data_IF_136117731356
#
_entry.id   IF_136117731356
#
_cell.length_a   1.000
_cell.length_b   1.000
_cell.length_c   1.000
_cell.angle_alpha   90.00
_cell.angle_beta   90.00
_cell.angle_gamma   90.00
#
_symmetry.space_group_name_H-M   'P 1'
#
loop_
_entity.id
_entity.type
_entity.pdbx_description
1 polymer ?
#
# COMPACT_ATOMS: atom_id res chain seq x y z
N UNK A 1 -53.99 -20.35 -61.99
CA UNK A 1 -54.87 -19.58 -60.75
C UNK A 1 -53.99 -18.77 -59.72
N UNK A 2 -54.26 -17.65 -59.78
CA UNK A 2 -53.98 -16.27 -58.74
C UNK A 2 -54.45 -15.79 -58.10
N UNK A 3 -53.52 -15.48 -57.22
CA UNK A 3 -54.24 -15.02 -55.71
C UNK A 3 -52.66 -13.95 -55.51
N UNK A 4 -53.57 -12.80 -55.37
CA UNK A 4 -52.75 -11.30 -55.01
C UNK A 4 -53.03 -10.79 -53.92
N UNK A 5 -52.54 -10.14 -53.45
CA UNK A 5 -52.64 -9.07 -51.81
C UNK A 5 -52.61 -9.46 -50.29
N UNK A 6 -52.67 -9.00 -49.71
CA UNK A 6 -52.00 -8.90 -48.17
C UNK A 6 -51.13 -7.81 -47.48
N UNK A 7 -50.93 -6.26 -48.07
CA UNK A 7 -50.29 -4.97 -47.73
C UNK A 7 -50.37 -4.76 -45.88
N UNK A 8 -49.71 -4.65 -45.36
CA UNK A 8 -50.08 -4.23 -43.87
C UNK A 8 -48.50 -3.41 -43.46
N UNK A 9 -48.40 -2.46 -44.12
CA UNK A 9 -48.49 -0.92 -43.19
C UNK A 9 -47.12 -0.89 -42.19
N UNK A 10 -46.52 0.20 -42.02
CA UNK A 10 -46.10 1.07 -40.61
C UNK A 10 -44.40 0.37 -39.75
N UNK A 11 -43.84 1.22 -40.11
CA UNK A 11 -43.18 2.43 -39.47
C UNK A 11 -42.75 2.04 -38.01
N UNK A 12 -41.23 1.51 -37.85
CA UNK A 12 -40.56 1.78 -36.27
C UNK A 12 -39.59 2.87 -36.56
N UNK A 13 -39.10 3.64 -36.68
CA UNK A 13 -38.25 5.10 -36.80
C UNK A 13 -37.33 5.38 -35.61
N UNK A 14 -36.10 5.05 -35.71
CA UNK A 14 -35.24 5.86 -34.98
C UNK A 14 -34.26 5.07 -33.29
N UNK A 15 -33.37 4.34 -33.47
CA UNK A 15 -32.46 4.15 -32.26
C UNK A 15 -33.14 4.75 -30.70
N UNK A 16 -32.56 4.02 -29.77
CA UNK A 16 -32.69 4.96 -28.42
C UNK A 16 -31.61 5.22 -27.84
N UNK A 17 -31.45 6.49 -28.20
CA UNK A 17 -30.51 6.99 -27.70
C UNK A 17 -30.94 7.50 -26.30
N UNK A 18 -31.20 6.69 -25.05
CA UNK A 18 -31.02 7.35 -23.73
C UNK A 18 -30.05 7.04 -22.72
N UNK A 19 -29.11 8.10 -22.09
CA UNK A 19 -28.44 8.14 -21.73
C UNK A 19 -27.59 7.33 -20.48
N UNK A 20 -26.39 7.51 -20.94
CA UNK A 20 -25.04 7.57 -20.07
C UNK A 20 -25.49 7.97 -18.50
N UNK A 21 -25.81 7.12 -18.04
CA UNK A 21 -25.18 8.00 -16.25
C UNK A 21 -24.15 7.81 -16.15
N UNK A 22 -23.87 8.96 -15.79
CA UNK A 22 -22.47 9.13 -14.97
C UNK A 22 -22.46 7.87 -13.74
N UNK A 23 -21.70 7.08 -14.27
CA UNK A 23 -21.56 5.50 -13.86
C UNK A 23 -20.48 6.05 -12.91
N UNK A 24 -20.47 5.67 -12.04
CA UNK A 24 -19.10 5.56 -10.36
C UNK A 24 -18.41 4.70 -11.12
N UNK A 25 -17.57 4.66 -11.75
CA UNK A 25 -17.02 3.93 -12.37
C UNK A 25 -16.21 2.51 -10.84
N UNK A 26 -17.25 2.06 -11.22
CA UNK A 26 -16.93 0.75 -10.53
C UNK A 26 -15.23 0.06 -10.50
N UNK A 27 -14.66 0.41 -9.90
CA UNK A 27 -12.72 0.01 -9.79
C UNK A 27 -13.34 -1.66 -10.03
N UNK A 28 -12.25 -2.00 -10.56
CA UNK A 28 -12.19 -3.48 -10.82
C UNK A 28 -11.94 -4.04 -9.18
N UNK A 29 -11.84 -5.16 -8.96
CA UNK A 29 -11.21 -5.59 -7.71
C UNK A 29 -10.11 -5.48 -7.55
N UNK A 30 -9.49 -5.59 -8.34
CA UNK A 30 -7.96 -5.94 -8.59
C UNK A 30 -7.35 -4.13 -8.70
N UNK A 31 -7.91 -3.31 -9.23
CA UNK A 31 -7.46 -1.69 -8.79
C UNK A 31 -8.14 -1.25 -7.21
N UNK A 32 -8.93 -1.91 -6.85
CA UNK A 32 -9.51 -1.70 -4.94
C UNK A 32 -8.45 -2.36 -4.51
N UNK A 33 -7.95 -3.09 -4.57
CA UNK A 33 -7.03 -3.99 -3.67
C UNK A 33 -5.82 -3.04 -4.09
N UNK A 34 -4.98 -2.85 -5.18
CA UNK A 34 -4.33 -1.93 -5.54
C UNK A 34 -4.27 -0.56 -4.76
N UNK A 35 -5.29 -0.17 -4.82
CA UNK A 35 -5.52 1.16 -3.58
C UNK A 35 -5.33 1.04 -2.26
N UNK A 36 -5.77 -0.09 -1.68
CA UNK A 36 -5.98 -0.58 -0.43
C UNK A 36 -4.18 -1.02 -0.22
N UNK A 37 -3.25 -2.13 -0.71
CA UNK A 37 -1.46 -2.02 -0.49
C UNK A 37 -1.09 -0.62 -0.87
N UNK A 38 -1.37 0.53 -1.91
CA UNK A 38 -0.77 1.69 -1.96
C UNK A 38 -1.02 2.28 -0.67
N UNK A 39 -2.42 2.49 0.09
CA UNK A 39 -2.60 3.28 1.09
C UNK A 39 -1.36 2.70 2.07
N UNK A 40 -0.99 1.41 2.23
CA UNK A 40 -0.28 0.71 3.42
C UNK A 40 0.71 0.76 2.95
N UNK A 41 1.15 0.87 1.76
CA UNK A 41 2.78 1.30 2.04
C UNK A 41 2.92 2.69 1.82
N UNK A 42 1.94 3.86 1.68
CA UNK A 42 2.00 5.05 1.54
C UNK A 42 2.56 5.28 3.63
N UNK A 43 1.53 4.57 4.25
CA UNK A 43 1.40 4.75 5.72
C UNK A 43 2.81 4.26 6.31
N UNK A 44 3.23 2.80 5.87
CA UNK A 44 4.79 2.72 6.08
C UNK A 44 5.67 3.60 5.64
N UNK A 45 5.71 4.21 4.68
CA UNK A 45 6.75 5.37 3.63
C UNK A 45 6.82 6.55 5.21
N UNK A 46 5.60 6.75 5.35
CA UNK A 46 5.40 8.25 6.59
C UNK A 46 5.71 7.69 7.77
N UNK A 47 5.30 6.30 8.34
CA UNK A 47 6.12 6.47 9.53
C UNK A 47 8.09 5.76 9.48
N UNK A 48 8.32 5.50 8.50
CA UNK A 48 9.90 5.29 7.93
C UNK A 48 10.60 6.76 8.48
N UNK A 49 9.92 8.03 7.53
CA UNK A 49 9.89 9.36 7.68
C UNK A 49 10.35 9.59 9.24
N UNK A 50 8.94 9.71 9.78
CA UNK A 50 8.49 9.95 11.19
C UNK A 50 9.61 9.29 11.96
N UNK A 51 10.06 8.40 12.04
CA UNK A 51 11.30 7.59 13.15
C UNK A 51 12.53 7.52 12.91
N UNK A 52 12.77 8.09 11.66
CA UNK A 52 14.18 8.62 10.87
C UNK A 52 14.36 9.97 11.55
N UNK A 53 13.29 11.01 11.42
CA UNK A 53 13.32 12.25 11.97
C UNK A 53 13.30 11.66 13.53
N UNK A 54 12.24 10.97 14.31
CA UNK A 54 12.40 10.69 15.63
C UNK A 54 13.46 10.45 16.18
N UNK A 55 14.79 10.02 15.57
CA UNK A 55 15.86 9.53 16.09
C UNK A 55 17.49 10.39 15.86
N UNK A 56 16.74 11.67 15.01
CA UNK A 56 17.61 12.53 14.88
C UNK A 56 18.70 12.08 13.68
N UNK A 57 18.50 11.37 12.55
CA UNK A 57 19.13 10.73 11.96
C UNK A 57 18.93 11.79 10.72
N UNK A 58 20.10 12.63 9.93
CA UNK A 58 20.22 13.11 8.56
C UNK A 58 20.18 12.45 7.70
N UNK A 59 19.12 12.19 7.09
CA UNK A 59 19.15 10.92 6.22
C UNK A 59 19.52 11.48 4.85
N UNK A 60 20.36 11.27 4.18
CA UNK A 60 20.28 11.60 2.49
C UNK A 60 19.65 10.85 2.03
N UNK A 61 18.36 10.53 1.28
CA UNK A 61 17.78 9.31 0.48
C UNK A 61 18.79 9.10 -0.83
N UNK A 62 19.75 10.31 -1.28
CA UNK A 62 20.46 9.98 -2.80
C UNK A 62 21.89 9.44 -2.10
N UNK A 63 22.25 9.13 -1.11
CA UNK A 63 23.67 8.66 -0.46
C UNK A 63 23.59 7.40 -0.93
N UNK A 64 24.30 6.89 -1.82
CA UNK A 64 24.71 5.43 -2.06
C UNK A 64 25.72 4.94 -1.33
N UNK A 65 25.71 3.97 -0.43
CA UNK A 65 26.45 3.39 -0.01
C UNK A 65 25.91 1.86 -0.12
N UNK A 66 27.17 0.78 -0.08
CA UNK A 66 27.05 -0.62 -0.44
C UNK A 66 26.80 -1.44 0.65
N UNK A 67 27.02 -0.97 1.94
CA UNK A 67 26.59 -1.62 2.89
C UNK A 67 26.38 -0.84 3.94
N UNK A 68 25.33 -0.31 4.45
CA UNK A 68 24.46 0.48 5.40
C UNK A 68 25.66 0.20 6.77
N UNK A 69 26.35 0.93 7.54
CA UNK A 69 26.83 0.40 8.84
C UNK A 69 26.28 1.50 9.98
N UNK A 70 26.60 3.12 9.45
CA UNK A 70 25.74 3.73 10.02
C UNK A 70 24.37 4.20 10.44
N UNK A 71 23.98 4.60 11.30
CA UNK A 71 22.50 5.31 11.53
C UNK A 71 21.94 6.08 10.36
N UNK A 72 22.49 6.64 9.83
CA UNK A 72 22.47 7.58 8.90
C UNK A 72 22.23 6.49 7.68
N UNK A 73 23.45 6.06 7.21
CA UNK A 73 23.17 5.81 5.93
C UNK A 73 22.01 4.29 6.09
N UNK A 74 21.74 3.46 7.00
CA UNK A 74 20.65 2.86 7.60
C UNK A 74 19.46 3.46 7.26
N UNK A 75 19.21 4.59 7.78
CA UNK A 75 17.66 5.46 7.37
C UNK A 75 17.77 5.56 5.94
N UNK A 76 18.64 6.13 5.60
CA UNK A 76 18.86 6.33 4.02
C UNK A 76 18.45 5.70 3.21
N UNK A 77 18.75 4.50 3.51
CA UNK A 77 18.44 3.08 2.85
C UNK A 77 17.17 2.94 2.82
N UNK A 78 16.24 2.74 4.08
CA UNK A 78 15.58 2.73 4.26
C UNK A 78 14.22 3.33 3.71
N UNK A 79 14.68 4.56 3.79
CA UNK A 79 13.93 6.27 2.96
C UNK A 79 13.83 5.48 1.49
N UNK A 80 15.09 5.12 0.79
CA UNK A 80 15.17 4.70 -0.58
C UNK A 80 14.41 3.54 -0.82
N UNK A 81 14.27 2.43 0.44
CA UNK A 81 13.58 1.31 -0.08
C UNK A 81 11.68 1.71 0.20
N UNK A 82 11.38 2.49 0.83
CA UNK A 82 10.10 2.79 0.90
C UNK A 82 9.92 3.67 -0.50
N UNK A 83 10.77 4.76 -0.97
CA UNK A 83 10.27 5.30 -2.31
C UNK A 83 10.21 4.68 -2.99
N UNK A 84 11.26 3.62 -3.59
CA UNK A 84 11.12 2.37 -4.68
C UNK A 84 9.78 1.48 -4.35
N UNK A 85 9.46 1.37 -3.59
CA UNK A 85 8.24 0.19 -3.08
C UNK A 85 7.11 1.56 -3.98
N UNK A 86 6.73 2.29 -3.38
CA UNK A 86 5.92 3.29 -3.99
C UNK A 86 6.07 3.47 -5.08
N UNK A 87 7.42 3.78 -6.13
CA UNK A 87 7.29 4.40 -7.36
C UNK A 87 7.35 2.56 -8.18
N UNK A 88 7.39 1.36 -7.72
CA UNK A 88 6.76 0.33 -8.15
C UNK A 88 5.43 0.10 -8.43
N UNK A 89 4.41 0.38 -7.16
CA UNK A 89 3.09 0.23 -7.18
C UNK A 89 2.42 1.25 -8.14
N UNK A 90 2.94 2.72 -8.50
CA UNK A 90 2.50 3.46 -9.50
C UNK A 90 2.95 3.30 -11.04
N UNK A 91 3.91 1.81 -11.27
CA UNK A 91 3.91 1.26 -12.42
C UNK A 91 3.22 0.20 -12.94
N UNK A 92 2.68 0.34 -14.26
CA UNK A 92 2.02 -1.38 -14.56
C UNK A 92 0.40 -1.29 -14.59
N UNK A 93 0.23 -2.57 -15.13
CA UNK A 93 -1.53 -2.88 -14.35
C UNK A 93 -1.53 -3.10 -13.14
N UNK A 94 -2.66 -3.47 -12.70
CA UNK A 94 -3.32 -3.84 -11.16
C UNK A 94 -2.53 -5.62 -11.27
N UNK A 95 -1.73 -5.96 -10.26
CA UNK A 95 -1.21 -7.16 -9.70
C UNK A 95 -1.50 -7.12 -8.38
N UNK A 96 -2.78 -7.81 -7.73
CA UNK A 96 -2.66 -7.89 -6.46
C UNK A 96 -1.35 -8.73 -5.52
N UNK A 97 -0.85 -9.44 -6.26
CA UNK A 97 0.61 -10.14 -5.89
C UNK A 97 2.08 -9.61 -5.56
N UNK A 98 1.76 -8.63 -6.40
CA UNK A 98 3.28 -7.62 -6.58
C UNK A 98 2.51 -6.52 -5.66
N UNK A 99 1.72 -6.43 -5.72
CA UNK A 99 1.34 -4.78 -5.19
C UNK A 99 0.97 -4.83 -3.58
N UNK A 100 0.94 -6.36 -3.35
CA UNK A 100 1.12 -6.54 -1.89
C UNK A 100 2.78 -6.63 -1.25
N UNK A 101 3.43 -7.30 -1.99
CA UNK A 101 5.06 -7.28 -1.68
C UNK A 101 5.58 -6.34 -1.87
N UNK A 102 5.15 -4.59 -2.62
CA UNK A 102 5.73 -3.54 -2.56
C UNK A 102 4.98 -3.04 -1.20
N UNK A 103 3.61 -3.43 -0.37
CA UNK A 103 3.10 -2.85 0.27
C UNK A 103 4.33 -3.39 2.01
N UNK A 104 4.61 -4.60 1.59
CA UNK A 104 5.40 -5.38 2.64
C UNK A 104 6.45 -4.84 2.08
N UNK A 105 7.32 -4.53 1.87
CA UNK A 105 8.60 -4.08 1.52
C UNK A 105 8.91 -2.69 2.01
N UNK A 106 7.86 -1.77 2.07
CA UNK A 106 7.61 -0.80 2.64
C UNK A 106 7.66 -0.46 4.15
N UNK A 107 6.62 -1.60 4.80
CA UNK A 107 6.42 -1.88 6.07
C UNK A 107 8.15 -2.94 6.51
N UNK A 108 8.74 -3.91 5.83
CA UNK A 108 9.29 -3.69 6.25
C UNK A 108 11.29 -2.73 6.08
N UNK A 109 11.11 -1.70 5.35
CA UNK A 109 11.69 -0.60 5.60
C UNK A 109 10.94 0.36 6.77
N UNK A 110 10.14 0.14 7.36
CA UNK A 110 9.63 1.35 8.46
C UNK A 110 10.06 0.20 9.53
N UNK A 111 10.34 -0.86 9.65
CA UNK A 111 10.93 -1.88 10.52
C UNK A 111 12.56 -1.32 10.82
N UNK A 112 13.09 -1.39 9.83
CA UNK A 112 14.89 -0.58 10.08
C UNK A 112 14.99 0.33 10.76
N UNK A 113 13.62 1.64 10.32
CA UNK A 113 13.78 2.79 10.64
C UNK A 113 13.29 3.11 11.88
N UNK A 114 12.32 2.28 12.40
CA UNK A 114 11.72 2.09 13.61
C UNK A 114 12.86 1.65 14.94
N UNK A 115 13.40 0.80 14.06
CA UNK A 115 15.01 0.12 14.73
C UNK A 115 15.97 0.96 15.56
N UNK A 116 16.09 1.71 14.57
CA UNK A 116 16.88 3.17 14.58
C UNK A 116 16.26 3.85 15.45
N UNK A 117 14.99 4.51 15.35
CA UNK A 117 14.76 5.18 16.65
C UNK A 117 14.08 4.61 17.61
N UNK A 118 14.15 3.43 18.06
CA UNK A 118 14.12 2.30 19.24
C UNK A 118 15.65 2.72 19.77
N UNK A 119 16.71 2.41 19.13
CA UNK A 119 17.77 2.42 19.66
C UNK A 119 18.05 3.77 20.07
N UNK A 120 17.73 5.22 19.56
CA UNK A 120 17.87 6.59 20.19
C UNK A 120 17.38 7.04 21.00
N UNK A 121 15.66 6.32 21.42
CA UNK A 121 14.81 6.71 22.33
C UNK A 121 15.52 5.58 23.64
N UNK A 122 14.82 5.65 24.40
CA UNK A 122 14.50 5.15 25.84
C UNK A 122 13.16 5.04 26.58
N UNK A 123 12.23 4.03 26.51
CA UNK A 123 11.80 3.41 27.29
C UNK A 123 10.43 2.70 26.84
N UNK A 124 9.18 2.04 27.32
CA UNK A 124 8.79 1.10 26.83
C UNK A 124 7.60 1.77 25.42
N UNK A 125 7.74 2.87 25.67
CA UNK A 125 6.87 3.75 24.08
C UNK A 125 7.70 3.42 22.90
N UNK A 126 8.88 3.56 23.11
CA UNK A 126 9.68 3.37 21.77
C UNK A 126 10.04 1.83 21.37
N UNK A 127 10.09 1.12 22.72
CA UNK A 127 9.71 -0.50 22.21
C UNK A 127 8.74 -1.13 21.86
N UNK A 128 7.40 -0.31 22.22
CA UNK A 128 6.16 -0.61 21.94
C UNK A 128 5.62 -0.54 20.18
N UNK A 129 6.33 0.63 19.88
CA UNK A 129 6.26 1.39 18.69
C UNK A 129 6.89 0.31 17.49
N UNK A 130 8.03 -0.18 18.12
CA UNK A 130 9.03 -1.01 17.08
C UNK A 130 8.48 -2.16 17.10
N UNK A 131 7.70 -2.70 18.00
CA UNK A 131 7.42 -4.26 18.08
C UNK A 131 5.61 -4.07 17.12
N UNK A 132 5.30 -3.03 16.92
CA UNK A 132 4.07 -3.05 16.17
C UNK A 132 4.59 -3.19 15.14
N UNK A 133 5.18 -2.03 14.90
CA UNK A 133 6.06 -2.07 13.59
C UNK A 133 6.64 -3.20 12.67
N UNK A 134 6.94 -4.08 13.66
CA UNK A 134 7.26 -5.85 13.59
C UNK A 134 6.41 -6.17 12.95
N UNK A 135 5.17 -6.42 13.93
CA UNK A 135 4.05 -6.95 13.57
C UNK A 135 3.34 -6.79 12.46
N UNK A 136 2.74 -5.41 11.73
CA UNK A 136 2.71 -4.76 10.42
C UNK A 136 3.40 -5.35 9.08
N UNK A 137 4.66 -5.21 9.71
CA UNK A 137 5.37 -6.01 8.83
C UNK A 137 4.94 -7.49 8.50
N UNK A 138 4.96 -8.18 9.26
CA UNK A 138 4.48 -9.65 9.50
C UNK A 138 3.75 -9.90 8.84
N UNK A 139 2.35 -9.10 9.27
CA UNK A 139 0.90 -9.49 8.21
C UNK A 139 0.96 -8.95 7.30
N UNK A 140 1.84 -7.91 6.90
CA UNK A 140 2.20 -7.31 5.43
C UNK A 140 2.54 -8.73 4.76
N UNK A 141 3.47 -9.51 5.19
CA UNK A 141 4.52 -10.26 4.59
C UNK A 141 3.28 -12.02 4.27
N UNK A 142 2.73 -12.13 4.87
CA UNK A 142 1.39 -13.80 5.26
C UNK A 142 0.62 -12.54 4.14
N UNK A 143 -0.25 -11.68 4.39
CA UNK A 143 -0.92 -11.57 3.27
C UNK A 143 -0.74 -11.29 1.59
N UNK A 144 1.17 -10.73 1.57
CA UNK A 144 1.40 -11.12 0.80
C UNK A 144 1.96 -12.75 -0.26
N UNK A 145 2.23 -13.91 1.25
CA UNK A 145 2.75 -14.90 0.70
C UNK A 145 1.76 -15.65 0.34
N UNK A 146 2.64 -16.55 -0.26
CA UNK A 146 1.38 -18.24 -0.86
C UNK A 146 0.07 -17.86 -1.30
N UNK A 147 -0.33 -17.77 0.55
CA UNK A 147 -1.44 -18.12 0.84
C UNK A 147 -2.48 -17.08 0.53
N UNK A 148 -1.73 -15.50 0.75
CA UNK A 148 -2.76 -14.21 0.52
C UNK A 148 -2.96 -14.27 -1.09
N UNK A 149 -1.71 -14.23 -1.30
CA UNK A 149 -1.38 -14.07 -2.98
C UNK A 149 -1.87 -12.28 -3.25
N UNK A 150 -2.10 -11.66 -2.14
CA UNK A 150 -2.53 -10.00 -2.06
C UNK A 150 -4.25 -10.30 -2.30
N UNK A 151 -4.75 -11.39 -2.21
CA UNK A 151 -5.88 -11.11 -2.49
C UNK A 151 -6.96 -11.57 -1.38
N UNK A 152 -6.83 -12.14 -0.59
CA UNK A 152 -7.47 -12.78 0.76
C UNK A 152 -7.90 -11.42 1.68
N UNK A 153 -8.92 -11.46 1.71
CA UNK A 153 -9.41 -10.25 2.20
C UNK A 153 -9.28 -10.22 4.14
N UNK A 154 -9.44 -11.37 4.27
CA UNK A 154 -8.96 -11.65 5.83
C UNK A 154 -7.71 -11.23 6.24
N UNK A 155 -6.73 -11.59 5.40
CA UNK A 155 -5.43 -11.61 5.59
C UNK A 155 -5.01 -9.74 5.40
N UNK A 156 -5.73 -9.36 4.32
CA UNK A 156 -5.39 -7.66 3.84
C UNK A 156 -6.13 -6.73 5.28
N UNK A 157 -7.30 -7.18 5.84
CA UNK A 157 -7.58 -6.68 6.99
C UNK A 157 -6.89 -6.66 7.90
N UNK A 158 -6.70 -7.73 7.97
CA UNK A 158 -5.40 -8.05 9.23
C UNK A 158 -4.13 -7.45 9.69
N UNK A 159 -3.53 -7.11 8.31
CA UNK A 159 -2.37 -6.41 8.23
C UNK A 159 -2.92 -4.80 7.84
N UNK A 160 -3.92 -4.21 7.55
CA UNK A 160 -4.27 -3.16 7.76
C UNK A 160 -4.73 -3.05 9.37
N UNK A 161 -4.89 -3.25 10.27
CA UNK A 161 -5.30 -3.60 11.39
C UNK A 161 -3.95 -3.30 12.36
N UNK A 162 -2.99 -4.21 11.74
CA UNK A 162 -1.44 -4.16 12.34
C UNK A 162 -1.06 -2.95 11.76
N UNK A 163 -0.95 -2.64 10.41
CA UNK A 163 -0.75 -1.26 9.99
C UNK A 163 -1.48 0.34 11.06
N UNK A 164 -2.65 0.21 10.96
CA UNK A 164 -2.86 1.50 12.09
C UNK A 164 -2.76 1.09 13.46
N UNK A 165 -2.11 0.35 14.43
CA UNK A 165 -2.04 -0.30 15.41
C UNK A 165 -0.71 0.09 15.40
N UNK A 166 0.78 0.04 14.39
CA UNK A 166 1.71 0.54 14.56
C UNK A 166 1.48 2.12 13.89
N UNK A 167 0.90 2.78 13.24
CA UNK A 167 0.86 4.21 13.31
C UNK A 167 0.56 5.01 14.79
N UNK A 168 -0.51 4.21 15.66
CA UNK A 168 -0.94 4.85 17.06
C UNK A 168 0.20 4.39 17.62
N UNK A 169 0.83 3.41 17.90
CA UNK A 169 2.12 3.11 18.72
C UNK A 169 3.10 3.95 17.98
N UNK A 170 3.54 4.45 17.30
CA UNK A 170 4.55 5.80 16.49
C UNK A 170 3.93 6.83 17.18
N UNK A 171 3.09 7.11 17.08
CA UNK A 171 2.27 8.75 17.67
C UNK A 171 2.20 8.45 19.40
N UNK A 172 2.12 7.49 20.08
CA UNK A 172 2.44 7.04 21.28
C UNK A 172 3.79 7.63 21.70
N UNK A 173 5.45 7.07 20.86
CA UNK A 173 6.15 7.20 20.77
C UNK A 173 6.80 8.42 20.79
N UNK A 174 5.75 9.18 19.81
CA UNK A 174 6.39 11.00 19.37
C UNK A 174 6.86 10.72 18.07
N UNK A 175 7.17 9.63 17.20
CA UNK A 175 7.35 9.82 16.03
C UNK A 175 6.18 10.15 15.11
N UNK A 176 6.51 11.61 14.92
CA UNK A 176 5.63 11.87 13.45
C UNK A 176 6.22 12.82 12.56
#
# INVERSE_FOLDING_TARGET
MSESHGDASQQGALPDRATLSPGTAVLSTEEALRKRHTARARSAADRTRAACRAAGVEADPAAVIAVPTEAAAKAANALRLSADALAALAKGAPDPAADARQARNAAAAAVLAAQIAQSHGTGALADAAYDAALRASQAAGTAAGRDGMGRSEALNAEAETAEAAAVAAAGAAGWR
#
